data_IF_523156544894
#
_entry.id   IF_523156544894
#
_cell.length_a   1.000
_cell.length_b   1.000
_cell.length_c   1.000
_cell.angle_alpha   90.00
_cell.angle_beta   90.00
_cell.angle_gamma   90.00
#
_symmetry.space_group_name_H-M   'P 1'
#
loop_
_entity.id
_entity.type
_entity.pdbx_description
1 polymer ?
#
# COMPACT_ATOMS: atom_id res chain seq x y z
N UNK A 1 -59.55 -67.81 -2.13
CA UNK A 1 -59.03 -66.57 -2.01
C UNK A 1 -57.54 -66.05 -2.30
N UNK A 2 -56.67 -65.21 -3.27
CA UNK A 2 -55.50 -65.16 -3.21
C UNK A 2 -54.94 -64.26 -2.33
N UNK A 3 -53.98 -63.79 -1.48
CA UNK A 3 -53.56 -62.61 -1.11
C UNK A 3 -53.18 -61.91 -2.07
N UNK A 4 -53.14 -60.88 -1.80
CA UNK A 4 -52.17 -59.40 -2.73
C UNK A 4 -51.17 -59.12 -1.70
N UNK A 5 -49.80 -59.35 -2.51
CA UNK A 5 -48.38 -59.03 -1.52
C UNK A 5 -48.57 -57.16 -1.89
N UNK A 6 -49.06 -56.19 -1.13
CA UNK A 6 -48.29 -54.67 -1.41
C UNK A 6 -46.78 -54.69 -1.30
N UNK A 7 -45.92 -54.75 -2.54
CA UNK A 7 -44.98 -53.77 -2.57
C UNK A 7 -44.92 -52.52 -1.94
N UNK A 8 -43.89 -52.14 -0.96
CA UNK A 8 -44.07 -50.79 -0.51
C UNK A 8 -42.33 -50.67 -1.09
N UNK A 9 -42.14 -49.28 -1.81
CA UNK A 9 -41.20 -49.02 -2.60
C UNK A 9 -40.26 -48.27 -1.39
N UNK A 10 -38.96 -48.75 -1.07
CA UNK A 10 -38.32 -48.66 -0.12
C UNK A 10 -37.33 -47.13 -0.79
N UNK A 11 -37.57 -45.63 -0.47
CA UNK A 11 -36.96 -44.23 -0.80
C UNK A 11 -35.87 -44.44 -0.26
N UNK A 12 -34.88 -44.46 -0.65
CA UNK A 12 -32.92 -44.13 -0.16
C UNK A 12 -33.49 -42.71 -0.01
N UNK A 13 -33.49 -41.71 0.84
CA UNK A 13 -33.41 -40.31 0.96
C UNK A 13 -31.38 -40.88 1.14
N UNK A 14 -30.74 -40.30 0.43
CA UNK A 14 -29.27 -39.99 0.10
C UNK A 14 -29.12 -38.85 0.88
N UNK A 15 -28.82 -38.83 2.14
CA UNK A 15 -28.60 -37.29 2.98
C UNK A 15 -27.11 -36.97 1.89
N UNK A 16 -27.36 -36.22 1.51
CA UNK A 16 -25.96 -35.27 1.17
C UNK A 16 -25.50 -34.64 2.17
N UNK A 17 -24.68 -35.56 2.74
CA UNK A 17 -23.42 -34.73 3.40
C UNK A 17 -22.94 -33.54 3.61
N UNK A 18 -23.48 -32.32 3.25
CA UNK A 18 -22.90 -30.95 2.89
C UNK A 18 -21.99 -30.86 4.54
N UNK A 19 -20.53 -31.01 4.03
CA UNK A 19 -20.03 -30.98 5.56
C UNK A 19 -20.30 -29.46 5.53
N UNK A 20 -20.27 -29.32 7.00
CA UNK A 20 -20.40 -27.35 7.19
C UNK A 20 -18.93 -27.07 6.77
N UNK A 21 -19.19 -25.80 5.87
CA UNK A 21 -18.22 -24.88 5.44
C UNK A 21 -17.40 -24.21 6.53
N UNK A 22 -16.01 -25.06 7.70
CA UNK A 22 -15.73 -24.65 8.42
C UNK A 22 -15.32 -22.96 8.28
N UNK A 23 -15.13 -22.41 9.15
CA UNK A 23 -14.67 -21.25 9.68
C UNK A 23 -13.14 -20.91 9.02
N UNK A 24 -12.61 -21.52 8.40
CA UNK A 24 -11.23 -20.89 7.93
C UNK A 24 -10.93 -19.09 8.24
N UNK A 25 -10.40 -19.28 9.58
CA UNK A 25 -10.05 -17.60 9.89
C UNK A 25 -8.79 -17.36 8.60
N UNK A 26 -8.46 -16.31 8.96
CA UNK A 26 -7.38 -15.53 8.01
C UNK A 26 -6.08 -16.16 8.82
N UNK A 27 -5.27 -16.29 8.46
CA UNK A 27 -3.90 -15.97 9.24
C UNK A 27 -3.53 -14.35 9.24
N UNK A 28 -3.28 -14.06 10.05
CA UNK A 28 -2.98 -12.16 9.89
C UNK A 28 -2.47 -11.88 10.90
N UNK A 29 -1.43 -10.51 10.19
CA UNK A 29 -0.85 -9.85 11.45
C UNK A 29 -1.20 -8.59 10.71
N UNK A 30 -0.89 -7.65 12.45
CA UNK A 30 -1.49 -6.30 11.93
C UNK A 30 0.40 -5.56 12.97
N UNK A 31 1.07 -4.54 12.42
CA UNK A 31 1.62 -3.45 12.82
C UNK A 31 1.40 -2.37 12.24
N UNK A 32 2.49 -1.44 13.20
CA UNK A 32 2.50 -0.17 13.28
C UNK A 32 3.75 -0.03 11.85
N UNK A 33 3.38 0.88 10.50
CA UNK A 33 4.58 0.93 9.80
C UNK A 33 4.38 2.54 8.48
N UNK A 34 5.16 3.01 8.07
CA UNK A 34 4.96 4.05 7.34
C UNK A 34 3.71 5.07 7.93
N UNK A 35 3.93 5.42 9.24
CA UNK A 35 2.84 6.60 9.97
C UNK A 35 1.37 5.74 10.22
N UNK A 36 1.08 4.40 9.67
CA UNK A 36 -0.11 3.71 10.38
C UNK A 36 -0.59 2.44 10.50
N UNK A 37 -1.48 2.09 10.52
CA UNK A 37 -1.85 0.50 11.09
C UNK A 37 -1.68 -0.15 9.88
N UNK A 38 -0.87 -0.98 9.49
CA UNK A 38 -0.59 -1.91 8.31
C UNK A 38 -1.12 -3.42 8.64
N UNK A 39 -2.05 -3.91 7.61
CA UNK A 39 -2.58 -5.37 7.81
C UNK A 39 -2.43 -6.25 6.77
N UNK A 40 -1.89 -7.69 7.35
CA UNK A 40 -1.64 -8.62 6.21
C UNK A 40 -2.58 -9.86 6.46
N UNK A 41 -3.60 -9.90 5.88
CA UNK A 41 -4.38 -11.06 6.04
C UNK A 41 -3.86 -11.97 4.90
N UNK A 42 -3.99 -13.76 5.14
CA UNK A 42 -3.99 -14.64 4.30
C UNK A 42 -4.87 -15.51 4.91
N UNK A 43 -5.85 -15.82 3.11
CA UNK A 43 -6.99 -16.36 2.91
C UNK A 43 -7.01 -17.78 2.37
N UNK A 44 -5.51 -18.02 1.73
CA UNK A 44 -5.80 -19.57 1.28
C UNK A 44 -5.53 -21.22 1.87
N UNK A 45 -6.12 -21.39 1.84
CA UNK A 45 -6.45 -23.05 2.46
C UNK A 45 -5.70 -23.83 2.41
N UNK A 46 -5.01 -23.92 0.67
CA UNK A 46 -4.29 -24.45 0.45
C UNK A 46 -2.12 -24.61 1.17
N UNK A 47 -2.34 -23.84 2.45
CA UNK A 47 -1.24 -23.68 2.60
C UNK A 47 -1.19 -23.77 4.11
N UNK A 48 -0.46 -24.16 5.27
CA UNK A 48 -0.02 -24.75 6.75
C UNK A 48 -0.19 -23.51 7.37
N UNK A 49 -0.88 -23.08 8.13
CA UNK A 49 -0.48 -21.82 9.03
C UNK A 49 0.80 -21.09 9.39
N UNK A 50 1.54 -22.19 9.72
CA UNK A 50 3.31 -22.07 9.98
C UNK A 50 3.80 -20.78 8.45
N UNK A 51 3.55 -21.90 7.37
CA UNK A 51 4.33 -21.32 6.30
C UNK A 51 3.46 -19.90 5.65
N UNK A 52 1.64 -19.49 6.25
CA UNK A 52 1.44 -18.27 6.06
C UNK A 52 2.20 -17.20 7.44
N UNK A 53 1.78 -17.51 8.32
CA UNK A 53 3.07 -16.78 9.18
C UNK A 53 4.47 -16.44 8.73
N UNK A 54 5.13 -17.17 8.36
CA UNK A 54 6.25 -16.98 7.87
C UNK A 54 6.57 -15.96 6.85
N UNK A 55 5.18 -15.97 5.56
CA UNK A 55 5.21 -15.27 4.64
C UNK A 55 4.77 -13.68 4.78
N UNK A 56 3.99 -13.58 5.90
CA UNK A 56 3.65 -12.07 6.70
C UNK A 56 4.78 -11.82 7.43
N UNK A 57 5.71 -12.56 7.61
CA UNK A 57 6.86 -12.11 8.42
C UNK A 57 7.72 -11.81 7.09
N UNK A 58 7.81 -12.20 5.97
CA UNK A 58 8.78 -11.58 4.80
C UNK A 58 8.09 -10.76 4.06
N UNK A 59 6.93 -10.30 4.21
CA UNK A 59 6.22 -9.45 3.58
C UNK A 59 6.62 -8.17 4.17
N UNK A 60 6.50 -8.49 5.82
CA UNK A 60 6.59 -6.70 6.75
C UNK A 60 8.21 -6.50 6.77
N UNK A 61 8.94 -7.66 6.35
CA UNK A 61 10.97 -7.44 6.38
C UNK A 61 10.84 -6.33 5.06
N UNK A 62 9.83 -6.93 4.46
CA UNK A 62 10.33 -6.16 2.66
C UNK A 62 9.83 -4.70 2.45
N UNK A 63 8.68 -4.61 3.58
CA UNK A 63 7.38 -3.29 3.47
C UNK A 63 9.11 -2.28 4.53
N UNK A 64 9.05 -2.82 5.74
CA UNK A 64 10.30 -2.01 6.80
C UNK A 64 11.77 -1.59 5.72
N UNK A 65 12.38 -2.45 4.76
CA UNK A 65 13.27 -2.65 3.86
C UNK A 65 13.23 -1.49 2.93
N UNK A 66 12.10 -1.13 2.36
CA UNK A 66 11.51 -0.73 1.51
C UNK A 66 10.99 1.30 1.84
N UNK A 67 10.57 1.22 3.13
CA UNK A 67 10.39 2.46 3.35
C UNK A 67 11.69 2.88 4.13
N UNK A 68 12.31 2.26 4.51
CA UNK A 68 13.70 3.01 4.95
C UNK A 68 14.87 3.38 3.86
N UNK A 69 14.25 2.99 2.18
CA UNK A 69 15.00 3.52 1.48
C UNK A 69 14.57 5.08 0.62
N UNK A 70 13.16 4.95 0.38
CA UNK A 70 12.51 5.75 0.18
C UNK A 70 11.15 6.56 1.16
N UNK A 71 11.25 6.60 1.88
CA UNK A 71 11.00 7.50 3.26
C UNK A 71 11.57 8.83 3.00
N UNK A 72 10.61 10.30 3.19
CA UNK A 72 11.21 11.66 3.35
C UNK A 72 11.43 11.53 4.47
N UNK A 73 10.76 10.82 5.59
CA UNK A 73 10.86 10.88 7.46
C UNK A 73 12.35 10.16 7.83
N UNK A 74 12.61 9.23 6.90
CA UNK A 74 14.36 8.58 7.60
C UNK A 74 15.45 9.52 7.16
N UNK A 75 16.59 9.63 7.93
CA UNK A 75 17.51 10.16 7.38
C UNK A 75 18.61 9.18 7.00
N UNK A 76 19.91 9.91 5.93
CA UNK A 76 20.53 8.55 5.39
C UNK A 76 20.10 7.08 4.28
N UNK A 77 18.90 7.82 3.89
CA UNK A 77 18.60 7.63 2.16
C UNK A 77 18.25 7.74 1.11
N UNK A 78 18.09 7.42 0.41
CA UNK A 78 18.38 7.84 -1.36
C UNK A 78 17.40 9.38 -1.76
N UNK A 79 16.19 9.98 -1.06
CA UNK A 79 15.72 10.77 -0.74
C UNK A 79 16.46 11.96 0.29
N UNK A 80 16.95 11.70 1.35
CA UNK A 80 17.70 12.34 2.05
C UNK A 80 19.22 13.06 1.41
N UNK A 81 19.31 12.33 0.58
CA UNK A 81 20.72 12.40 -0.05
C UNK A 81 20.02 13.87 -0.99
N UNK A 82 19.22 13.38 -2.18
CA UNK A 82 18.36 14.06 -3.33
C UNK A 82 18.45 15.19 -2.59
N UNK A 83 17.58 15.41 -1.56
CA UNK A 83 17.15 16.89 -1.33
C UNK A 83 18.21 17.91 -0.69
N UNK A 84 18.88 17.23 -0.11
CA UNK A 84 20.86 17.44 0.70
C UNK A 84 21.57 17.86 -0.67
N UNK A 85 21.50 17.16 -1.92
CA UNK A 85 22.41 17.92 -3.12
C UNK A 85 22.52 19.25 -3.35
N UNK A 86 23.37 19.76 -3.82
CA UNK A 86 23.00 20.50 -4.58
C UNK A 86 22.56 20.82 -5.82
N UNK A 87 22.18 21.63 -6.66
CA UNK A 87 21.20 22.01 -7.52
C UNK A 87 21.92 21.42 -8.94
N UNK A 88 21.29 20.57 -9.70
CA UNK A 88 22.21 20.24 -10.96
C UNK A 88 23.42 19.16 -10.86
N UNK A 89 23.53 18.13 -9.59
CA UNK A 89 24.20 17.32 -9.47
C UNK A 89 23.70 16.30 -9.32
N UNK A 90 23.62 15.20 -10.27
CA UNK A 90 23.12 13.95 -10.07
C UNK A 90 23.98 13.14 -8.68
N UNK A 91 22.91 11.84 -8.39
CA UNK A 91 23.10 10.97 -6.90
C UNK A 91 22.51 10.19 -7.71
N UNK A 92 23.25 9.04 -7.10
CA UNK A 92 22.88 7.54 -7.60
C UNK A 92 21.38 7.07 -6.48
N UNK A 93 20.83 6.32 -7.12
CA UNK A 93 19.46 5.90 -6.12
C UNK A 93 19.16 4.69 -6.44
N UNK A 94 18.68 3.96 -5.63
CA UNK A 94 17.80 2.32 -6.08
C UNK A 94 17.08 2.15 -7.24
N UNK A 95 16.95 1.17 -7.64
CA UNK A 95 15.95 1.14 -8.61
C UNK A 95 14.54 1.15 -8.47
N UNK A 96 14.43 1.19 -6.87
CA UNK A 96 12.76 1.41 -6.44
C UNK A 96 12.69 3.22 -6.41
N UNK A 97 13.49 3.80 -5.68
CA UNK A 97 13.60 5.38 -5.92
C UNK A 97 13.58 5.73 -7.85
N UNK A 98 14.42 5.14 -8.47
CA UNK A 98 14.21 5.53 -9.69
C UNK A 98 12.79 5.04 -10.55
N UNK A 99 11.93 4.27 -10.25
CA UNK A 99 10.93 3.78 -10.30
C UNK A 99 9.72 4.41 -9.74
N UNK A 100 10.14 5.35 -8.58
CA UNK A 100 9.24 6.32 -8.21
C UNK A 100 9.01 6.70 -8.70
N UNK A 101 10.40 7.89 -9.08
CA UNK A 101 10.52 9.13 -9.64
C UNK A 101 10.33 9.18 -10.71
N UNK A 102 10.03 8.11 -11.61
CA UNK A 102 9.97 7.88 -12.98
C UNK A 102 8.13 8.24 -13.15
N UNK A 103 7.69 7.36 -11.90
CA UNK A 103 6.13 7.25 -11.79
C UNK A 103 5.13 8.83 -11.58
N UNK A 104 6.15 9.24 -10.91
CA UNK A 104 5.92 10.33 -10.13
C UNK A 104 5.58 11.41 -11.55
N UNK A 105 6.63 11.06 -12.47
CA UNK A 105 6.90 12.28 -13.42
C UNK A 105 5.63 11.76 -14.79
N UNK A 106 5.09 10.63 -14.55
CA UNK A 106 4.17 10.53 -15.39
C UNK A 106 3.07 10.77 -15.27
N UNK A 107 2.72 10.28 -13.61
CA UNK A 107 1.34 10.93 -13.13
C UNK A 107 1.28 12.54 -12.67
N UNK A 108 2.52 13.39 -12.71
CA UNK A 108 2.44 14.69 -13.15
C UNK A 108 1.95 15.14 -14.24
N UNK A 109 2.58 14.81 -15.15
CA UNK A 109 2.27 14.78 -16.54
C UNK A 109 0.47 14.81 -16.94
N UNK A 110 0.24 13.15 -16.61
CA UNK A 110 -1.10 13.30 -16.53
C UNK A 110 -2.30 13.94 -15.71
N UNK A 111 -1.64 14.21 -14.84
CA UNK A 111 -2.50 14.98 -13.70
C UNK A 111 -2.13 17.15 -14.17
N UNK A 112 -1.35 17.13 -15.34
CA UNK A 112 -0.66 18.51 -15.24
C UNK A 112 -0.53 18.82 -14.77
N UNK A 113 0.50 18.57 -13.26
CA UNK A 113 1.03 19.09 -11.92
C UNK A 113 0.11 18.82 -10.76
N UNK A 114 -0.96 18.38 -10.62
CA UNK A 114 -2.12 18.39 -9.50
C UNK A 114 -1.64 17.59 -8.51
N UNK A 115 -0.59 16.13 -9.48
CA UNK A 115 0.00 15.33 -8.49
C UNK A 115 1.83 15.81 -8.72
N UNK A 116 2.20 16.34 -7.64
CA UNK A 116 4.06 16.79 -7.86
C UNK A 116 4.70 16.53 -6.96
N UNK A 117 5.72 15.46 -6.89
CA UNK A 117 6.44 15.25 -5.85
C UNK A 117 7.35 16.17 -5.49
N UNK A 118 7.66 17.22 -6.13
CA UNK A 118 8.67 18.12 -5.56
C UNK A 118 7.69 19.32 -4.62
N UNK A 119 6.68 19.26 -4.27
CA UNK A 119 6.15 19.79 -3.14
C UNK A 119 6.45 19.12 -2.31
N UNK A 120 7.69 18.06 -2.05
CA UNK A 120 8.51 18.70 -0.99
C UNK A 120 9.17 19.79 -0.66
N UNK A 121 9.58 20.73 -1.14
CA UNK A 121 10.05 22.17 -1.14
C UNK A 121 9.14 22.74 -0.55
N UNK A 122 7.40 22.50 -0.13
CA UNK A 122 6.67 23.47 0.53
C UNK A 122 6.48 22.67 1.76
N UNK A 123 6.24 21.09 1.99
CA UNK A 123 5.66 20.20 2.68
C UNK A 123 6.88 21.11 4.34
N UNK A 124 7.75 21.16 4.10
CA UNK A 124 8.55 21.72 5.29
C UNK A 124 8.37 23.14 6.00
N UNK A 125 7.42 23.81 5.03
CA UNK A 125 6.79 24.38 5.95
C UNK A 125 5.53 24.60 6.90
N UNK A 126 5.14 23.07 6.28
CA UNK A 126 3.70 22.71 7.27
C UNK A 126 4.17 22.00 8.37
N UNK A 127 4.14 21.88 9.89
CA UNK A 127 4.31 21.64 10.45
C UNK A 127 3.55 20.34 11.36
N UNK A 128 3.32 19.68 10.27
CA UNK A 128 2.44 18.37 9.91
C UNK A 128 2.32 17.21 11.32
N UNK A 129 4.22 17.44 11.76
CA UNK A 129 4.64 16.57 12.55
C UNK A 129 4.92 17.10 14.16
N UNK A 130 4.63 18.16 13.96
CA UNK A 130 4.70 19.01 15.07
C UNK A 130 3.89 18.89 16.32
N UNK A 131 4.66 18.74 17.71
CA UNK A 131 3.26 19.09 18.63
C UNK A 131 2.37 19.76 18.86
N UNK A 132 2.61 20.91 18.60
CA UNK A 132 1.70 22.01 17.73
C UNK A 132 1.89 22.13 16.46
N UNK A 133 1.19 21.74 15.75
CA UNK A 133 1.19 21.94 14.12
C UNK A 133 0.43 23.67 13.82
N UNK A 134 0.97 24.23 13.32
CA UNK A 134 0.43 25.74 12.79
C UNK A 134 0.05 25.71 11.36
N UNK A 135 -0.38 26.64 10.37
CA UNK A 135 -0.90 27.32 9.60
C UNK A 135 0.40 28.11 8.92
N UNK A 136 1.34 28.08 8.23
CA UNK A 136 2.46 28.39 8.08
C UNK A 136 2.13 30.13 7.18
N UNK A 137 3.23 31.27 7.40
CA UNK A 137 3.14 32.18 6.81
C UNK A 137 3.27 31.75 5.37
N UNK A 138 1.57 32.92 4.69
CA UNK A 138 1.42 32.62 3.34
C UNK A 138 2.83 33.44 2.21
N UNK A 139 3.51 34.43 2.96
CA UNK A 139 4.90 34.83 2.20
C UNK A 139 5.85 33.36 2.31
N UNK A 140 5.83 32.83 3.51
CA UNK A 140 6.72 31.38 3.36
C UNK A 140 6.49 30.60 2.43
N UNK A 141 4.88 29.86 2.49
CA UNK A 141 4.74 29.39 1.19
C UNK A 141 4.85 29.34 -0.33
N UNK A 142 4.44 31.29 -0.88
CA UNK A 142 5.43 31.70 -2.07
C UNK A 142 6.51 31.34 -2.65
N UNK A 143 7.46 31.90 -1.20
CA UNK A 143 8.69 31.74 -1.81
C UNK A 143 9.48 30.14 -2.12
N UNK A 144 8.84 29.30 -0.97
CA UNK A 144 8.82 27.59 -1.48
C UNK A 144 7.98 27.30 -2.72
N UNK A 145 7.06 27.85 -3.58
CA UNK A 145 6.41 27.15 -4.68
C UNK A 145 7.08 27.24 -5.49
N UNK A 146 8.36 29.07 -5.90
CA UNK A 146 8.93 28.68 -6.81
C UNK A 146 10.06 27.32 -6.87
N UNK A 147 10.21 26.35 -6.21
CA UNK A 147 10.62 25.37 -6.22
C UNK A 147 10.08 23.94 -6.08
N UNK A 148 8.59 24.03 -6.24
CA UNK A 148 7.67 22.84 -6.94
C UNK A 148 7.80 23.22 -8.57
N UNK A 149 8.58 22.13 -9.03
CA UNK A 149 8.11 22.11 -10.56
C UNK A 149 8.73 20.36 -10.86
N UNK A 150 7.87 19.48 -10.63
CA UNK A 150 8.19 18.26 -11.32
C UNK A 150 8.97 18.59 -12.62
N UNK A 151 8.97 18.81 -13.24
CA UNK A 151 10.15 18.90 -15.04
C UNK A 151 11.35 19.09 -14.14
N UNK A 152 12.06 19.50 -12.98
CA UNK A 152 12.97 19.93 -12.88
C UNK A 152 13.96 18.55 -12.45
N UNK A 153 12.90 17.94 -11.65
CA UNK A 153 13.32 16.62 -11.57
C UNK A 153 14.08 15.63 -12.33
N UNK A 154 15.18 15.60 -12.63
CA UNK A 154 15.35 14.61 -13.75
C UNK A 154 16.10 13.29 -13.93
N UNK A 155 15.84 12.37 -14.25
CA UNK A 155 16.31 11.08 -14.32
C UNK A 155 17.26 10.41 -15.26
N UNK A 156 18.35 9.69 -15.48
CA UNK A 156 18.96 9.13 -16.03
C UNK A 156 19.69 7.78 -15.50
N UNK A 157 18.70 6.32 -15.58
CA UNK A 157 18.74 5.47 -14.89
C UNK A 157 18.67 5.28 -13.10
N UNK A 158 19.38 5.02 -12.70
CA UNK A 158 19.74 4.78 -11.51
C UNK A 158 20.08 5.91 -11.14
N UNK A 159 20.15 6.76 -11.77
CA UNK A 159 20.95 8.59 -11.34
C UNK A 159 19.77 9.62 -11.17
N UNK A 160 19.30 10.39 -9.68
CA UNK A 160 18.29 11.48 -9.91
C UNK A 160 19.21 12.91 -9.68
N UNK A 161 18.60 14.06 -10.28
CA UNK A 161 18.88 15.32 -9.97
C UNK A 161 17.40 16.10 -9.43
N UNK A 162 18.38 17.04 -8.85
CA UNK A 162 17.27 18.74 -8.57
C UNK A 162 18.01 19.27 -9.47
N UNK A 163 17.31 19.94 -10.42
CA UNK A 163 18.40 20.90 -11.38
C UNK A 163 18.46 22.14 -10.52
N UNK A 164 17.88 22.30 -9.23
CA UNK A 164 17.41 23.97 -8.96
C UNK A 164 17.74 23.57 -7.39
N UNK A 165 18.54 24.46 -6.91
CA UNK A 165 18.88 24.21 -5.59
C UNK A 165 17.54 24.93 -4.45
N UNK A 166 17.77 24.13 -3.46
CA UNK A 166 16.17 23.99 -2.45
C UNK A 166 14.83 23.79 -2.76
N UNK A 167 15.09 22.93 -4.15
CA UNK A 167 14.05 21.53 -4.39
C UNK A 167 13.91 20.87 -3.51
N UNK A 168 12.91 19.97 -3.28
CA UNK A 168 12.89 18.37 -2.65
C UNK A 168 11.52 17.87 -3.15
N UNK A 169 12.17 16.42 -3.28
CA UNK A 169 11.13 15.12 -3.44
C UNK A 169 10.57 15.11 -1.90
N UNK A 170 8.88 14.88 -2.04
CA UNK A 170 8.20 13.79 -1.28
C UNK A 170 7.65 12.45 -2.20
N UNK A 171 7.87 11.42 -1.68
CA UNK A 171 7.27 10.48 -2.32
C UNK A 171 5.81 9.70 -1.24
N UNK A 172 5.69 10.44 -0.18
CA UNK A 172 4.64 10.00 0.73
C UNK A 172 3.36 9.60 -0.43
N UNK A 173 2.85 10.12 -1.47
CA UNK A 173 2.10 9.73 -2.26
C UNK A 173 1.48 8.97 -3.23
N UNK A 174 2.90 8.15 -3.28
CA UNK A 174 3.56 6.91 -4.06
C UNK A 174 4.03 5.42 -3.30
N UNK A 175 4.91 6.22 -2.61
CA UNK A 175 6.02 5.41 -1.96
C UNK A 175 4.66 4.05 -1.02
N UNK A 176 4.09 4.50 -0.49
CA UNK A 176 3.01 3.29 0.03
C UNK A 176 2.42 2.26 -0.68
N UNK A 177 1.63 3.06 -2.14
CA UNK A 177 1.30 1.79 -3.08
C UNK A 177 2.79 0.49 -3.49
N UNK A 178 3.86 1.30 -3.69
CA UNK A 178 5.09 -0.08 -4.05
C UNK A 178 5.35 -0.69 -2.50
N UNK A 179 4.99 -0.24 -1.77
CA UNK A 179 5.40 -1.29 -0.23
C UNK A 179 4.14 -2.02 -0.39
N UNK A 180 2.88 -1.78 -0.65
CA UNK A 180 1.98 -2.77 -0.57
C UNK A 180 2.09 -3.78 -1.81
N UNK A 181 2.65 -3.31 -2.82
CA UNK A 181 3.05 -4.13 -4.08
C UNK A 181 4.58 -5.05 -3.54
N UNK A 182 4.82 -4.78 -2.87
CA UNK A 182 6.10 -5.74 -2.50
C UNK A 182 5.69 -6.49 -1.58
N UNK A 183 4.87 -6.13 -0.53
CA UNK A 183 4.68 -6.92 0.10
C UNK A 183 3.68 -8.26 -0.64
N UNK A 184 2.42 -7.86 -1.56
CA UNK A 184 1.87 -8.56 -2.15
C UNK A 184 3.11 -10.00 -3.19
N UNK A 185 3.89 -9.46 -3.97
CA UNK A 185 4.92 -9.95 -4.37
C UNK A 185 6.00 -10.80 -3.63
N UNK A 186 6.44 -10.44 -2.33
CA UNK A 186 7.03 -11.40 -1.41
C UNK A 186 5.40 -13.05 -1.28
N UNK A 187 4.41 -12.36 -0.88
CA UNK A 187 3.65 -13.33 -0.56
C UNK A 187 2.68 -14.52 -1.36
N UNK A 188 3.29 -13.88 -2.88
CA UNK A 188 2.66 -14.75 -4.10
C UNK A 188 4.10 -15.36 -4.29
N UNK A 189 5.52 -15.26 -4.17
CA UNK A 189 6.38 -16.26 -4.17
C UNK A 189 6.46 -17.06 -2.92
N UNK A 190 5.98 -17.09 -2.16
CA UNK A 190 5.55 -17.79 -1.25
C UNK A 190 4.59 -18.98 -1.15
N UNK A 191 4.04 -18.70 -2.05
CA UNK A 191 2.94 -19.52 -2.72
C UNK A 191 1.86 -19.26 -2.27
N UNK A 192 1.51 -18.03 -1.83
CA UNK A 192 0.28 -17.61 -0.82
C UNK A 192 -0.74 -16.77 -2.44
N UNK A 193 -2.04 -17.99 -2.57
CA UNK A 193 -2.88 -17.64 -3.35
C UNK A 193 -3.89 -16.61 -3.10
N UNK A 194 -3.92 -16.15 -2.40
CA UNK A 194 -5.24 -15.40 -1.70
C UNK A 194 -5.07 -14.77 -0.31
N UNK A 195 -5.14 -13.32 -0.47
CA UNK A 195 -4.71 -12.62 0.84
C UNK A 195 -5.30 -10.79 0.36
N UNK A 196 -5.06 -10.29 1.32
CA UNK A 196 -4.97 -8.72 0.86
C UNK A 196 -3.45 -8.02 1.86
N UNK A 197 -3.49 -7.08 1.58
CA UNK A 197 -2.32 -5.81 2.22
C UNK A 197 -3.36 -4.70 2.39
N UNK A 198 -2.97 -4.25 3.48
CA UNK A 198 -3.74 -3.27 3.55
C UNK A 198 -2.85 -2.13 4.68
N UNK A 199 -2.77 -0.63 3.96
CA UNK A 199 -1.53 -0.19 4.83
C UNK A 199 -2.47 1.27 5.04
N UNK A 200 -3.21 1.62 6.24
CA UNK A 200 -4.01 2.57 6.10
C UNK A 200 -5.40 3.11 5.65
N UNK A 201 -5.93 2.01 4.77
CA UNK A 201 -7.00 1.96 3.66
C UNK A 201 -6.76 1.93 2.37
N UNK A 202 -5.40 2.20 1.95
CA UNK A 202 -4.33 1.67 1.21
C UNK A 202 -4.01 0.29 1.02
N UNK A 203 -5.06 -0.15 -0.04
CA UNK A 203 -5.04 -1.67 -0.47
C UNK A 203 -4.84 -2.33 -1.45
N UNK A 204 -4.03 -3.62 -1.37
CA UNK A 204 -4.00 -4.62 -2.78
C UNK A 204 -4.39 -6.43 -2.02
N UNK A 205 -5.28 -6.15 -2.75
CA UNK A 205 -5.82 -7.61 -2.51
C UNK A 205 -6.05 -8.37 -3.96
N UNK A 206 -5.79 -10.03 -3.50
CA UNK A 206 -5.11 -10.94 -4.56
C UNK A 206 -6.27 -12.25 -4.54
N UNK A 207 -6.44 -13.14 -5.42
CA UNK A 207 -7.02 -14.10 -5.13
C UNK A 207 -8.45 -14.11 -5.22
N UNK A 208 -9.08 -14.95 -4.97
CA UNK A 208 -10.70 -15.21 -4.77
C UNK A 208 -10.47 -15.00 -3.22
N UNK A 209 -11.78 -14.37 -2.80
CA UNK A 209 -12.03 -14.70 -0.79
C UNK A 209 -12.41 -16.02 -1.02
N UNK A 210 -12.20 -16.92 -0.03
CA UNK A 210 -12.76 -18.73 -0.39
C UNK A 210 -13.78 -18.56 0.54
N UNK A 211 -15.00 -17.89 0.30
CA UNK A 211 -16.50 -18.05 0.91
C UNK A 211 -17.59 -17.38 -0.34
N UNK A 212 -16.78 -15.86 -0.77
CA UNK A 212 -17.52 -15.39 -1.14
C UNK A 212 -16.96 -15.09 -2.32
N UNK A 213 -18.31 -14.43 -3.33
CA UNK A 213 -18.02 -14.97 -5.22
C UNK A 213 -17.58 -13.66 -5.20
N UNK A 214 -16.82 -12.65 -4.55
CA UNK A 214 -15.60 -11.63 -4.43
C UNK A 214 -15.29 -11.57 -3.10
N UNK A 215 -14.40 -10.13 -3.24
CA UNK A 215 -13.90 -9.39 -2.00
C UNK A 215 -15.03 -7.94 -1.66
N UNK A 216 -15.45 -8.05 -0.46
CA UNK A 216 -16.04 -6.79 -0.22
C UNK A 216 -15.26 -6.09 0.31
N UNK A 217 -15.34 -4.83 -0.30
CA UNK A 217 -14.34 -3.45 0.24
C UNK A 217 -14.95 -2.14 0.60
N UNK A 218 -15.05 -1.69 1.88
CA UNK A 218 -15.76 -0.94 2.20
C UNK A 218 -15.63 0.41 1.81
N UNK A 219 -16.19 1.63 1.46
CA UNK A 219 -15.67 2.74 0.68
C UNK A 219 -15.98 3.86 2.27
N UNK A 220 -15.49 4.39 3.12
CA UNK A 220 -15.97 5.49 4.35
C UNK A 220 -16.65 6.45 3.53
N UNK A 221 -17.88 6.89 3.88
CA UNK A 221 -18.34 8.14 3.78
C UNK A 221 -17.50 9.08 4.33
N UNK A 222 -17.23 10.34 3.37
CA UNK A 222 -16.41 11.15 3.61
C UNK A 222 -16.57 11.83 5.37
N UNK A 223 -18.07 12.49 5.07
CA UNK A 223 -18.84 13.02 6.40
C UNK A 223 -19.08 12.20 7.47
N UNK A 224 -18.96 12.18 8.49
CA UNK A 224 -19.89 11.38 9.57
C UNK A 224 -21.67 11.84 8.98
N UNK A 225 -22.12 10.69 9.59
CA UNK A 225 -23.43 10.56 9.48
C UNK A 225 -23.84 11.14 10.55
N UNK A 226 -24.90 12.42 10.28
CA UNK A 226 -25.22 12.95 11.52
C UNK A 226 -26.16 12.13 12.26
N UNK A 227 -25.87 12.29 13.72
CA UNK A 227 -26.65 11.53 14.75
C UNK A 227 -27.74 11.88 14.33
N UNK A 228 -29.53 11.14 13.77
CA UNK A 228 -30.57 11.62 13.88
C UNK A 228 -30.93 12.34 15.51
N UNK A 229 -31.30 13.33 15.35
CA UNK A 229 -31.56 13.73 16.51
C UNK A 229 -33.18 13.28 16.83
#
# INVERSE_FOLDING_TARGET
MRPRLLLIPLILFTAACRKPVSKTLPVEDTRFLMDTVVRIAVYDPGISRTQAEEAIREAFRAMETLEKTVSSHMPDNDIARLNAAPGGVFQAVSPETAFLLETAGIVAGETGGAFDVSIGAVRAEWSFDAETPSVPDSAAILKRLSCVDYRQIQLSGQQARLARPSMAVDLGGLAKGLNIDRAVEVLNAAGVRSGLVDAGGDMRIFGKHPRNPGWRIGVKHPRPREKSL
#
